data_IF_855043517242
#
_entry.id   IF_855043517242
#
_cell.length_a   1.000
_cell.length_b   1.000
_cell.length_c   1.000
_cell.angle_alpha   90.00
_cell.angle_beta   90.00
_cell.angle_gamma   90.00
#
_symmetry.space_group_name_H-M   'P 1'
#
loop_
_entity.id
_entity.type
_entity.pdbx_description
1 polymer ?
#
# COMPACT_ATOMS: atom_id res chain seq x y z
N UNK A 1 3.44 31.97 0.32
CA UNK A 1 2.62 30.97 0.98
C UNK A 1 1.30 29.96 0.20
N UNK A 2 1.23 30.49 -0.67
CA UNK A 2 0.27 29.27 -1.72
C UNK A 2 1.05 28.11 -2.50
N UNK A 3 1.79 28.06 -2.12
CA UNK A 3 2.60 26.79 -2.74
C UNK A 3 2.39 25.52 -1.83
N UNK A 4 2.39 25.83 -0.60
CA UNK A 4 2.48 24.54 0.37
C UNK A 4 1.06 23.96 0.06
N UNK A 5 -0.08 24.39 -0.04
CA UNK A 5 -1.74 24.17 -0.24
C UNK A 5 -2.10 22.61 -0.59
N UNK A 6 -1.40 22.45 -2.28
CA UNK A 6 -1.44 21.49 -2.78
C UNK A 6 -0.59 20.10 -1.95
N UNK A 7 0.66 20.29 -1.34
CA UNK A 7 0.94 19.24 -0.87
C UNK A 7 0.26 19.22 0.60
N UNK A 8 0.21 19.60 1.30
CA UNK A 8 -0.68 19.77 2.77
C UNK A 8 -2.34 19.18 2.32
N UNK A 9 -2.55 19.31 1.22
CA UNK A 9 -3.88 18.72 1.02
C UNK A 9 -3.36 17.21 0.60
N UNK A 10 -2.34 17.03 -0.11
CA UNK A 10 -2.22 15.81 -0.60
C UNK A 10 -1.66 14.66 0.36
N UNK A 11 -0.72 15.07 1.05
CA UNK A 11 -0.83 14.65 2.43
C UNK A 11 -1.52 14.28 2.92
N UNK A 12 -2.63 15.20 3.95
CA UNK A 12 -3.73 14.87 4.67
C UNK A 12 -4.20 14.00 3.99
N UNK A 13 -5.13 13.85 2.52
CA UNK A 13 -5.64 13.06 2.07
C UNK A 13 -5.02 11.73 1.58
N UNK A 14 -3.64 11.42 1.61
CA UNK A 14 -3.08 10.26 1.80
C UNK A 14 -3.61 9.51 3.33
N UNK A 15 -3.19 10.33 4.55
CA UNK A 15 -3.20 9.80 5.73
C UNK A 15 -4.57 9.65 5.92
N UNK A 16 -5.67 10.34 5.65
CA UNK A 16 -7.15 10.39 5.76
C UNK A 16 -7.42 9.24 5.55
N UNK A 17 -6.98 8.67 3.74
CA UNK A 17 -7.36 7.43 3.68
C UNK A 17 -6.60 6.22 4.26
N UNK A 18 -5.52 6.15 4.51
CA UNK A 18 -5.30 4.90 5.45
C UNK A 18 -6.25 4.98 6.94
N UNK A 19 -6.06 5.99 7.33
CA UNK A 19 -6.98 6.33 8.96
C UNK A 19 -8.25 5.67 8.70
N UNK A 20 -8.89 6.02 7.94
CA UNK A 20 -10.35 5.89 7.74
C UNK A 20 -11.09 5.00 6.87
N UNK A 21 -10.20 4.26 6.35
CA UNK A 21 -9.79 2.94 5.82
C UNK A 21 -11.02 1.40 6.52
N UNK A 22 -12.08 1.04 6.24
CA UNK A 22 -12.79 0.63 7.17
C UNK A 22 -12.04 -0.95 7.18
N UNK A 23 -11.88 -1.56 8.65
CA UNK A 23 -11.42 -2.72 8.35
C UNK A 23 -12.11 -3.90 8.27
N UNK A 24 -13.59 -3.52 8.38
CA UNK A 24 -14.82 -4.75 8.10
C UNK A 24 -14.57 -5.38 6.51
N UNK A 25 -14.28 -4.19 5.62
CA UNK A 25 -14.20 -4.76 4.12
C UNK A 25 -12.53 -5.52 4.31
N UNK A 26 -12.53 -6.90 3.95
CA UNK A 26 -11.00 -7.82 4.03
C UNK A 26 -10.78 -7.61 2.37
N UNK A 27 -9.63 -7.69 2.04
CA UNK A 27 -9.02 -7.47 1.23
C UNK A 27 -9.95 -8.43 -0.13
N UNK A 28 -9.70 -8.17 -1.25
CA UNK A 28 -9.93 -9.30 -2.45
C UNK A 28 -8.62 -10.23 -2.49
N UNK A 29 -8.84 -11.58 -2.63
CA UNK A 29 -8.15 -12.56 -3.46
C UNK A 29 -6.80 -12.08 -4.36
N UNK A 30 -6.43 -11.13 -5.25
CA UNK A 30 -5.30 -10.59 -5.82
C UNK A 30 -4.69 -9.58 -5.15
N UNK A 31 -5.26 -8.96 -4.21
CA UNK A 31 -4.64 -8.06 -3.48
C UNK A 31 -4.54 -8.44 -2.25
N UNK A 32 -4.03 -9.74 -1.60
CA UNK A 32 -3.83 -10.81 -1.22
C UNK A 32 -2.76 -10.91 -1.69
N UNK A 33 -3.03 -11.69 -2.88
CA UNK A 33 -1.59 -11.90 -3.81
C UNK A 33 -0.80 -10.82 -3.86
N UNK A 34 -1.01 -9.63 -3.92
CA UNK A 34 0.33 -8.73 -4.07
C UNK A 34 0.58 -8.67 -2.74
N UNK A 35 0.15 -8.40 -1.86
CA UNK A 35 0.85 -7.82 -0.49
C UNK A 35 1.83 -9.08 -0.09
N UNK A 36 1.66 -10.27 -0.72
CA UNK A 36 2.17 -11.21 -0.27
C UNK A 36 3.72 -11.60 -1.10
N UNK A 37 4.03 -10.61 -2.30
CA UNK A 37 4.92 -10.71 -2.84
C UNK A 37 5.96 -9.78 -2.13
N UNK A 38 5.24 -8.57 -0.83
CA UNK A 38 6.42 -7.98 -0.44
C UNK A 38 6.80 -8.78 0.81
N UNK A 39 6.54 -9.97 1.27
CA UNK A 39 7.08 -10.85 2.33
C UNK A 39 8.56 -11.61 1.58
N UNK A 40 8.55 -11.80 0.06
CA UNK A 40 9.31 -12.40 -0.94
C UNK A 40 10.06 -11.22 -1.75
N UNK A 41 10.97 -10.60 -1.19
CA UNK A 41 11.66 -9.80 -2.20
C UNK A 41 12.18 -10.34 -3.28
N UNK A 42 11.78 -10.94 -4.46
CA UNK A 42 12.26 -11.49 -5.71
C UNK A 42 12.34 -10.82 -6.84
N UNK A 43 14.03 -11.03 -7.55
CA UNK A 43 13.39 -10.61 -9.00
C UNK A 43 13.34 -11.62 -10.05
N UNK A 44 12.31 -11.57 -10.83
CA UNK A 44 11.95 -12.46 -11.47
C UNK A 44 10.14 -13.04 -11.48
N UNK A 45 9.67 -12.05 -10.69
CA UNK A 45 7.97 -12.54 -10.82
C UNK A 45 7.47 -12.95 -12.27
N UNK A 46 6.98 -13.39 -12.99
CA UNK A 46 6.57 -13.53 -14.35
C UNK A 46 5.48 -12.82 -14.54
N UNK A 47 4.92 -12.94 -13.66
CA UNK A 47 3.27 -11.90 -13.33
C UNK A 47 3.50 -10.19 -13.14
N UNK A 48 4.16 -9.74 -12.35
CA UNK A 48 4.51 -8.95 -12.29
C UNK A 48 5.67 -7.92 -12.11
N UNK A 49 6.04 -6.58 -12.07
CA UNK A 49 7.81 -6.20 -12.66
C UNK A 49 7.97 -6.27 -10.64
N UNK A 50 9.20 -6.25 -10.30
CA UNK A 50 10.26 -5.88 -9.51
C UNK A 50 9.59 -5.30 -8.17
N UNK A 51 9.24 -4.02 -9.12
CA UNK A 51 8.77 -3.02 -8.11
C UNK A 51 7.53 -2.77 -7.50
N UNK A 52 6.48 -3.78 -7.77
CA UNK A 52 5.39 -3.78 -6.88
C UNK A 52 5.34 -4.87 -5.88
N UNK A 53 6.75 -5.87 -5.88
CA UNK A 53 7.10 -6.56 -4.53
C UNK A 53 7.67 -5.73 -3.22
N UNK A 54 8.64 -4.91 -4.03
CA UNK A 54 8.86 -3.43 -2.88
C UNK A 54 7.86 -2.43 -3.04
N UNK A 55 6.93 -2.07 -3.58
CA UNK A 55 5.73 -1.62 -2.96
C UNK A 55 4.76 -2.31 -2.03
N UNK A 56 5.06 -3.32 -2.33
CA UNK A 56 3.77 -4.06 -1.77
C UNK A 56 4.57 -4.39 0.11
N UNK A 57 5.66 -4.38 -0.27
CA UNK A 57 6.90 -4.57 1.01
C UNK A 57 6.70 -3.31 1.61
N UNK A 58 6.81 -2.40 1.21
CA UNK A 58 6.37 -0.73 1.74
C UNK A 58 4.85 -0.77 2.55
N UNK A 59 3.89 -1.19 1.50
CA UNK A 59 2.84 -1.24 2.57
C UNK A 59 2.91 -2.18 3.37
N UNK A 60 3.51 -3.30 3.67
CA UNK A 60 3.45 -3.90 4.97
C UNK A 60 3.69 -3.49 6.19
N UNK A 61 5.36 -2.56 5.73
CA UNK A 61 6.36 -1.96 6.67
C UNK A 61 5.35 -1.16 7.10
N UNK A 62 4.31 -0.15 6.40
CA UNK A 62 3.39 1.08 7.05
C UNK A 62 2.01 0.09 7.83
N UNK A 63 2.10 -0.87 8.08
CA UNK A 63 0.83 -1.56 8.67
C UNK A 63 -0.24 -2.51 7.78
N UNK A 64 0.36 -2.52 6.29
CA UNK A 64 -0.30 -3.62 5.48
C UNK A 64 -1.21 -4.67 5.99
N UNK A 65 -0.42 -5.36 7.39
CA UNK A 65 -1.06 -6.27 8.02
C UNK A 65 -2.50 -6.48 8.73
N UNK A 66 -2.83 -5.08 8.78
CA UNK A 66 -4.47 -5.11 10.02
C UNK A 66 -5.45 -5.61 8.75
N UNK A 67 -5.39 -5.59 7.55
CA UNK A 67 -6.43 -6.24 6.96
C UNK A 67 -6.09 -7.80 7.12
N UNK A 68 -7.28 -8.19 8.16
CA UNK A 68 -7.00 -9.82 8.90
C UNK A 68 -7.46 -10.13 9.80
#
# INVERSE_FOLDING_TARGET
MKRHIPLIFAGLKFVLGFVLASRVYELHRDEYLYLNYGQHLAWGYLEVPPLMAVQSWLTLALGGGIFG
#
